data_IF_408416917960
#
_entry.id   IF_408416917960
#
_cell.length_a   1.000
_cell.length_b   1.000
_cell.length_c   1.000
_cell.angle_alpha   90.00
_cell.angle_beta   90.00
_cell.angle_gamma   90.00
#
_symmetry.space_group_name_H-M   'P 1'
#
loop_
_entity.id
_entity.type
_entity.pdbx_description
1 polymer ?
#
# COMPACT_ATOMS: atom_id res chain seq x y z
N UNK A 1 8.43 8.21 16.12
CA UNK A 1 8.67 7.40 16.34
C UNK A 1 9.08 6.58 14.57
N UNK A 2 8.88 6.74 13.11
CA UNK A 2 8.82 6.10 12.37
C UNK A 2 9.38 4.28 12.17
N UNK A 3 8.43 3.98 12.60
CA UNK A 3 9.15 2.32 12.08
C UNK A 3 8.95 2.03 9.93
N UNK A 4 9.49 1.80 9.71
CA UNK A 4 9.75 1.52 8.02
C UNK A 4 9.48 -0.05 7.67
N UNK A 5 8.97 -0.66 6.72
CA UNK A 5 8.81 -2.29 6.19
C UNK A 5 9.85 -2.02 5.05
N UNK A 6 10.61 -2.97 4.89
CA UNK A 6 10.87 -2.92 3.50
C UNK A 6 10.45 -4.45 2.89
N UNK A 7 10.29 -4.28 1.65
CA UNK A 7 9.56 -4.96 0.87
C UNK A 7 10.64 -5.61 -0.30
N UNK A 8 11.04 -6.62 -0.11
CA UNK A 8 12.51 -7.33 -1.13
C UNK A 8 12.02 -8.14 -1.81
N UNK A 9 10.96 -8.76 -2.20
CA UNK A 9 10.19 -9.91 -3.09
C UNK A 9 9.34 -9.51 -4.19
N UNK A 10 8.88 -9.89 -4.81
CA UNK A 10 7.78 -9.60 -5.61
C UNK A 10 7.22 -10.77 -6.28
N UNK A 11 5.58 -11.00 -6.20
CA UNK A 11 5.23 -12.11 -6.92
C UNK A 11 4.98 -11.64 -8.29
N UNK A 12 4.90 -12.91 -9.46
CA UNK A 12 5.19 -12.71 -10.58
C UNK A 12 3.96 -12.19 -11.25
N UNK A 13 3.48 -11.38 -11.48
CA UNK A 13 2.52 -10.48 -12.64
C UNK A 13 1.24 -9.75 -11.28
N UNK A 14 2.27 -9.70 -9.96
CA UNK A 14 1.47 -9.08 -8.89
C UNK A 14 2.50 -7.77 -8.19
N UNK A 15 3.89 -8.05 -8.74
CA UNK A 15 4.74 -7.24 -8.27
C UNK A 15 4.57 -7.60 -6.58
N UNK A 16 4.75 -6.05 -5.66
CA UNK A 16 4.78 -6.21 -4.17
C UNK A 16 3.54 -6.53 -3.38
N UNK A 17 2.38 -7.14 -4.36
CA UNK A 17 1.41 -7.54 -3.78
C UNK A 17 0.73 -6.39 -2.96
N UNK A 18 0.44 -4.77 -3.06
CA UNK A 18 -0.29 -4.16 -2.37
C UNK A 18 -0.71 -3.25 -3.46
N UNK A 19 -2.22 -2.79 -3.28
CA UNK A 19 -2.65 -1.61 -4.18
C UNK A 19 -2.68 -0.27 -3.06
N UNK A 20 -2.03 0.57 -4.02
CA UNK A 20 -2.05 1.69 -4.05
C UNK A 20 -3.43 2.86 -4.03
N UNK A 21 -3.58 3.50 -3.08
CA UNK A 21 -4.88 5.17 -3.54
C UNK A 21 -4.71 6.30 -3.14
N UNK A 22 -5.02 7.10 -3.38
CA UNK A 22 -4.98 8.73 -2.93
C UNK A 22 -4.00 9.62 -3.36
N UNK A 23 -3.64 10.16 -2.46
CA UNK A 23 -2.93 11.57 -3.54
C UNK A 23 -3.59 12.70 -3.23
N UNK A 24 -2.81 14.01 -3.70
CA UNK A 24 -3.48 14.96 -3.59
C UNK A 24 -4.39 15.66 -4.85
N UNK A 25 -3.80 14.82 -6.09
CA UNK A 25 -4.86 14.96 -7.44
C UNK A 25 -6.10 13.98 -7.02
N UNK A 26 -5.99 12.96 -6.46
CA UNK A 26 -7.01 11.70 -6.55
C UNK A 26 -7.57 11.61 -4.86
N UNK A 27 -8.03 12.69 -4.24
CA UNK A 27 -8.76 12.36 -2.86
C UNK A 27 -9.42 10.88 -3.16
N UNK A 28 -9.09 10.17 -1.16
CA UNK A 28 -9.89 9.11 -1.15
C UNK A 28 -10.55 9.17 -0.08
N UNK A 29 -10.56 10.07 0.94
CA UNK A 29 -11.35 10.06 2.14
C UNK A 29 -12.63 11.37 1.98
N UNK A 30 -13.72 11.09 2.36
CA UNK A 30 -14.95 12.26 2.24
C UNK A 30 -14.23 13.55 2.92
N UNK A 31 -13.19 13.53 3.40
CA UNK A 31 -12.63 14.84 4.46
C UNK A 31 -11.33 15.39 3.55
N UNK A 32 -11.31 14.80 2.04
CA UNK A 32 -10.41 15.53 0.82
C UNK A 32 -9.13 15.37 1.60
N UNK A 33 -8.67 13.94 2.36
CA UNK A 33 -7.58 13.41 2.82
C UNK A 33 -6.32 13.23 1.53
N UNK A 34 -5.20 14.32 1.24
CA UNK A 34 -4.68 13.60 0.25
C UNK A 34 -3.49 12.97 0.59
N UNK A 35 -3.46 12.20 1.74
CA UNK A 35 -2.57 11.11 1.76
C UNK A 35 -2.30 9.91 0.81
N UNK A 36 -1.45 9.40 0.78
CA UNK A 36 -1.19 7.61 -0.23
C UNK A 36 -1.75 7.06 0.77
N UNK A 37 -2.28 5.96 0.49
CA UNK A 37 -2.84 4.61 1.23
C UNK A 37 -2.29 3.81 0.48
N UNK A 38 -1.87 2.29 1.23
CA UNK A 38 -2.29 0.61 1.21
C UNK A 38 -3.68 0.74 1.14
N UNK A 39 -4.42 0.77 0.46
CA UNK A 39 -6.10 0.55 0.10
C UNK A 39 -6.32 -1.22 0.05
N UNK A 40 -5.17 -2.24 0.01
CA UNK A 40 -5.71 -3.88 0.14
C UNK A 40 -3.83 -4.26 -0.17
N UNK A 41 -4.22 -5.61 0.14
CA UNK A 41 -2.87 -6.42 0.39
C UNK A 41 -3.09 -7.51 0.14
N UNK A 42 -2.48 -8.30 -0.75
CA UNK A 42 -2.80 -9.46 -1.56
C UNK A 42 -2.31 -10.84 -0.52
N UNK A 43 -3.11 -11.59 -0.17
CA UNK A 43 -3.08 -12.64 0.90
C UNK A 43 -1.80 -13.62 0.05
N UNK A 44 -1.21 -14.10 0.92
CA UNK A 44 -0.16 -15.02 0.67
C UNK A 44 0.97 -13.80 -0.25
N UNK A 45 1.41 -12.57 -0.14
CA UNK A 45 1.46 -11.45 -0.77
C UNK A 45 3.09 -11.43 0.36
N UNK A 46 3.67 -10.47 -0.74
CA UNK A 46 4.98 -9.50 0.28
C UNK A 46 5.48 -9.07 1.46
N UNK A 47 3.84 -8.28 1.54
CA UNK A 47 3.45 -7.66 2.56
C UNK A 47 2.17 -8.04 3.60
N UNK A 48 2.10 -9.16 3.09
CA UNK A 48 1.23 -9.84 4.44
C UNK A 48 1.48 -9.92 5.62
N UNK A 49 1.13 -9.07 6.55
CA UNK A 49 1.04 -9.08 8.45
C UNK A 49 2.51 -8.03 8.28
N UNK A 50 2.89 -7.14 7.72
CA UNK A 50 3.77 -6.15 7.54
C UNK A 50 3.32 -4.85 7.98
N UNK A 51 2.38 -4.84 7.72
CA UNK A 51 2.15 -2.81 7.84
C UNK A 51 0.71 -2.78 8.59
#
# INVERSE_FOLDING_TARGET
MLIYVRLSSKVAGYGFGIAVSGGRDNPIFTNGDPSIAISDVLKAGPAEGKL
#
